data_IF_273203780259
#
_entry.id   IF_273203780259
#
_cell.length_a   1.000
_cell.length_b   1.000
_cell.length_c   1.000
_cell.angle_alpha   90.00
_cell.angle_beta   90.00
_cell.angle_gamma   90.00
#
_symmetry.space_group_name_H-M   'P 1'
#
loop_
_entity.id
_entity.type
_entity.pdbx_description
1 polymer ?
#
# COMPACT_ATOMS: atom_id res chain seq x y z
N UNK A 1 14.72 -16.24 -12.41
CA UNK A 1 14.01 -14.86 -12.12
C UNK A 1 14.42 -13.57 -12.42
N UNK A 2 13.71 -12.63 -12.95
CA UNK A 2 14.94 -12.18 -13.82
C UNK A 2 14.29 -10.40 -13.26
N UNK A 3 15.14 -9.68 -12.57
CA UNK A 3 14.70 -8.66 -12.18
C UNK A 3 14.13 -7.84 -12.93
N UNK A 4 12.90 -6.81 -12.40
CA UNK A 4 12.17 -5.91 -13.18
C UNK A 4 13.42 -4.48 -13.33
N UNK A 5 14.25 -4.19 -12.03
CA UNK A 5 14.69 -3.14 -11.64
C UNK A 5 16.25 -3.41 -11.30
N UNK A 6 17.12 -2.43 -11.97
CA UNK A 6 18.82 -3.02 -12.12
C UNK A 6 19.04 -1.54 -10.86
N UNK A 7 20.61 -1.63 -10.53
CA UNK A 7 21.02 -0.76 -9.92
C UNK A 7 21.41 0.38 -10.55
N UNK A 8 20.77 1.40 -9.43
CA UNK A 8 20.75 3.02 -9.88
C UNK A 8 19.46 3.06 -10.72
N UNK A 9 18.67 2.44 -10.80
CA UNK A 9 17.24 2.62 -11.46
C UNK A 9 16.14 3.41 -10.24
N UNK A 10 15.45 4.64 -10.23
CA UNK A 10 15.10 5.37 -9.36
C UNK A 10 13.27 4.32 -9.48
N UNK A 11 13.25 4.42 -8.51
CA UNK A 11 11.68 3.63 -7.75
C UNK A 11 10.97 4.35 -6.74
N UNK A 12 9.92 3.94 -6.93
CA UNK A 12 8.95 4.94 -6.15
C UNK A 12 8.04 3.67 -5.32
N UNK A 13 8.06 3.72 -3.94
CA UNK A 13 7.37 2.78 -3.27
C UNK A 13 5.75 2.96 -3.23
N UNK A 14 4.98 1.79 -3.41
CA UNK A 14 3.58 2.18 -4.41
C UNK A 14 2.55 1.82 -2.43
N UNK A 15 3.79 1.22 -1.64
CA UNK A 15 2.93 0.92 -0.25
C UNK A 15 3.80 1.33 0.59
N UNK A 16 3.13 1.44 1.77
CA UNK A 16 3.68 1.84 2.98
C UNK A 16 4.69 0.55 3.62
N UNK A 17 5.90 0.79 3.54
CA UNK A 17 7.09 -0.21 3.91
C UNK A 17 7.26 -0.11 5.28
N UNK A 18 7.31 -1.20 6.28
CA UNK A 18 6.84 -1.76 7.99
C UNK A 18 7.81 -2.40 7.92
N UNK A 19 8.72 -2.07 9.47
CA UNK A 19 9.84 -3.11 9.27
C UNK A 19 9.42 -4.61 9.37
N UNK A 20 9.70 -5.62 8.74
CA UNK A 20 9.17 -7.06 8.92
C UNK A 20 9.85 -7.45 10.28
N UNK A 21 11.10 -6.95 10.98
CA UNK A 21 12.18 -7.43 11.63
C UNK A 21 13.24 -7.60 11.16
N UNK A 22 13.89 -7.27 10.13
CA UNK A 22 15.27 -7.27 9.67
C UNK A 22 15.83 -6.51 9.53
N UNK A 23 15.22 -5.19 9.60
CA UNK A 23 15.55 -4.06 9.70
C UNK A 23 16.14 -3.51 10.94
N UNK A 24 17.49 -3.38 10.92
CA UNK A 24 18.33 -3.44 12.59
C UNK A 24 17.98 -2.14 13.51
N UNK A 25 17.72 -1.81 14.65
CA UNK A 25 17.77 -0.63 15.05
C UNK A 25 15.73 0.00 15.09
N UNK A 26 15.43 -0.38 14.60
CA UNK A 26 13.80 -0.57 14.68
C UNK A 26 12.54 -1.69 15.33
N UNK A 27 11.69 -1.45 15.90
CA UNK A 27 11.17 -2.32 16.12
C UNK A 27 10.24 -2.59 14.82
N UNK A 28 9.77 -4.28 14.38
CA UNK A 28 8.63 -4.60 14.08
C UNK A 28 7.46 -4.16 13.81
N UNK A 29 7.28 -3.51 12.85
CA UNK A 29 5.60 -3.12 12.67
C UNK A 29 6.05 -1.87 12.27
N UNK A 30 7.19 -1.48 12.50
CA UNK A 30 7.45 0.37 12.67
C UNK A 30 7.42 1.00 11.02
N UNK A 31 7.04 1.81 11.12
CA UNK A 31 6.95 2.45 9.50
C UNK A 31 8.41 2.76 8.87
N UNK A 32 8.91 2.10 8.16
CA UNK A 32 10.27 2.59 7.48
C UNK A 32 10.03 3.48 6.86
N UNK A 33 9.33 3.31 5.22
CA UNK A 33 9.10 4.36 4.11
C UNK A 33 7.48 4.55 4.08
N UNK A 34 7.03 5.95 3.89
CA UNK A 34 6.01 5.93 3.15
C UNK A 34 5.48 5.83 1.77
N UNK A 35 4.79 5.47 1.34
CA UNK A 35 3.96 5.19 -0.10
C UNK A 35 4.37 6.58 -0.63
N UNK A 36 5.04 6.31 -1.90
CA UNK A 36 4.79 7.54 -2.56
C UNK A 36 6.47 8.07 -2.28
N UNK A 37 7.70 7.35 -1.51
CA UNK A 37 8.95 8.01 -1.67
C UNK A 37 9.93 7.70 -2.70
N UNK A 38 10.60 8.57 -3.29
CA UNK A 38 11.52 7.75 -4.47
C UNK A 38 12.80 7.52 -3.35
N UNK A 39 13.31 6.41 -4.14
CA UNK A 39 14.70 6.08 -3.98
C UNK A 39 15.22 5.31 -5.17
N UNK A 40 16.84 5.04 -4.93
CA UNK A 40 17.63 4.14 -5.73
C UNK A 40 17.91 2.71 -5.70
N UNK A 41 17.96 2.33 -6.31
CA UNK A 41 18.33 0.79 -6.64
C UNK A 41 20.05 0.22 -6.12
N UNK A 42 19.98 -0.19 -5.16
CA UNK A 42 21.43 -0.09 -5.04
C UNK A 42 22.07 -1.82 -4.96
N UNK A 43 21.00 -2.61 -4.62
CA UNK A 43 21.30 -4.04 -4.88
C UNK A 43 19.75 -4.96 -5.07
N UNK A 44 20.24 -6.20 -5.41
CA UNK A 44 19.34 -7.18 -6.13
C UNK A 44 19.54 -8.13 -5.79
N UNK A 45 19.02 -8.85 -4.36
CA UNK A 45 19.07 -10.41 -4.34
C UNK A 45 18.06 -11.42 -4.33
N UNK A 46 17.68 -12.04 -3.50
CA UNK A 46 16.59 -13.39 -4.06
C UNK A 46 16.63 -13.93 -2.45
N UNK A 47 15.81 -13.71 -1.84
CA UNK A 47 15.13 -14.21 -0.41
C UNK A 47 14.28 -15.69 -0.63
N UNK A 48 14.52 -16.83 -0.03
CA UNK A 48 13.46 -17.58 0.02
C UNK A 48 13.52 -18.44 -1.71
N UNK A 49 14.70 -18.19 -2.67
CA UNK A 49 14.86 -18.86 -3.67
C UNK A 49 13.96 -18.47 -4.63
N UNK A 50 12.62 -17.19 -4.44
CA UNK A 50 11.98 -17.60 -5.05
C UNK A 50 10.83 -16.13 -5.03
N UNK A 51 11.77 -15.22 -4.40
CA UNK A 51 11.37 -13.01 -4.27
C UNK A 51 12.66 -12.93 -4.10
N UNK A 52 12.40 -12.12 -5.23
CA UNK A 52 13.54 -10.68 -5.50
C UNK A 52 13.40 -9.59 -4.63
N UNK A 53 14.29 -8.93 -3.66
CA UNK A 53 14.32 -7.59 -3.02
C UNK A 53 15.54 -7.34 -3.35
N UNK A 54 15.05 -6.04 -3.21
CA UNK A 54 16.05 -4.71 -3.45
C UNK A 54 16.36 -3.98 -2.84
N UNK A 55 17.02 -3.84 -2.43
CA UNK A 55 17.88 -2.40 -1.26
C UNK A 55 17.88 -0.99 -2.04
N UNK A 56 16.54 -0.24 -1.43
CA UNK A 56 16.49 0.92 -2.29
C UNK A 56 16.98 2.22 -1.30
N UNK A 57 17.76 2.89 -1.70
CA UNK A 57 18.92 3.81 -1.06
C UNK A 57 17.35 4.87 -1.02
N UNK A 58 16.78 5.34 0.20
CA UNK A 58 15.65 6.96 0.08
C UNK A 58 16.69 7.71 0.94
N UNK A 59 17.00 8.51 0.62
CA UNK A 59 18.13 9.54 0.17
C UNK A 59 17.16 10.44 1.14
N UNK A 60 15.75 10.84 0.94
CA UNK A 60 15.37 11.36 1.67
C UNK A 60 14.75 11.38 3.20
N UNK A 61 14.60 9.97 3.07
CA UNK A 61 14.43 9.34 4.53
C UNK A 61 15.82 8.92 5.35
N UNK A 62 16.76 9.13 4.91
CA UNK A 62 18.36 8.84 5.29
C UNK A 62 18.58 7.08 5.79
N UNK A 63 17.92 6.35 4.71
CA UNK A 63 17.83 5.14 5.13
C UNK A 63 17.82 4.66 3.59
N UNK A 64 18.34 2.88 4.06
CA UNK A 64 18.34 2.27 2.87
C UNK A 64 17.45 0.24 3.49
N UNK A 65 16.21 0.31 2.99
CA UNK A 65 14.93 -0.57 3.16
C UNK A 65 15.23 -1.42 2.14
N UNK A 66 14.75 -2.84 2.42
CA UNK A 66 14.81 -4.05 1.24
C UNK A 66 13.44 -3.81 1.33
N UNK A 67 13.16 -3.95 -0.50
CA UNK A 67 11.52 -3.67 -0.72
C UNK A 67 11.57 -4.59 -1.67
N UNK A 68 10.12 -5.47 -1.88
CA UNK A 68 9.72 -6.49 -2.39
C UNK A 68 9.41 -5.96 -4.18
N UNK A 69 9.51 -6.70 -4.97
CA UNK A 69 9.33 -6.23 -6.36
C UNK A 69 7.99 -5.41 -6.26
N UNK A 70 7.12 -6.51 -5.98
CA UNK A 70 5.81 -5.88 -5.64
C UNK A 70 5.02 -4.49 -4.77
N UNK A 71 6.41 -3.69 -4.58
CA UNK A 71 6.09 -2.90 -3.25
C UNK A 71 6.53 -1.55 -4.45
N UNK A 72 7.37 -1.84 -5.75
CA UNK A 72 7.93 -0.92 -6.13
C UNK A 72 7.25 -0.39 -7.83
N UNK A 73 7.17 0.88 -7.65
CA UNK A 73 7.25 0.94 -9.76
C UNK A 73 8.20 1.71 -9.78
N UNK A 74 8.71 2.11 -11.36
CA UNK A 74 9.47 3.24 -11.86
C UNK A 74 9.02 4.65 -11.31
N UNK A 75 9.89 5.61 -10.70
CA UNK A 75 9.89 6.79 -10.57
C UNK A 75 9.04 7.56 -11.58
N UNK A 76 9.32 7.14 -13.01
CA UNK A 76 8.76 8.11 -13.96
C UNK A 76 7.47 7.53 -14.33
N UNK A 77 6.89 6.42 -14.15
CA UNK A 77 5.67 5.68 -13.92
C UNK A 77 4.31 6.88 -13.69
N UNK A 78 3.54 6.91 -13.96
CA UNK A 78 2.96 7.91 -13.19
C UNK A 78 2.44 7.62 -11.97
N UNK A 79 2.07 8.45 -11.05
CA UNK A 79 2.11 7.74 -9.75
C UNK A 79 0.47 8.71 -9.10
N UNK A 80 -0.49 7.85 -9.04
CA UNK A 80 -1.79 7.94 -8.28
C UNK A 80 -1.84 8.31 -7.04
N UNK A 81 -2.04 8.88 -6.09
CA UNK A 81 -1.38 9.18 -5.08
C UNK A 81 -3.46 8.59 -4.33
N UNK A 82 -3.40 7.86 -3.45
CA UNK A 82 -4.74 7.27 -2.46
C UNK A 82 -4.32 7.18 -1.43
N UNK A 83 -5.83 7.79 -0.67
CA UNK A 83 -6.32 7.62 0.71
C UNK A 83 -5.90 6.45 1.41
N UNK A 84 -6.12 5.47 1.16
CA UNK A 84 -6.29 4.01 1.22
C UNK A 84 -5.10 3.27 0.22
N UNK A 85 -4.18 1.79 1.40
CA UNK A 85 -4.07 1.16 0.58
C UNK A 85 -4.03 -0.14 1.21
N UNK A 86 -3.26 -1.48 0.32
CA UNK A 86 -3.57 -2.99 1.01
C UNK A 86 -3.79 -3.17 2.04
N UNK A 87 -4.39 -3.90 3.00
CA UNK A 87 -4.64 -3.77 4.19
C UNK A 87 -5.51 -3.08 4.95
N UNK A 88 -5.35 -1.70 4.71
CA UNK A 88 -5.82 -0.90 6.10
C UNK A 88 -7.62 -0.85 5.81
N UNK A 89 -7.51 -0.55 7.04
CA UNK A 89 -9.04 -0.33 7.50
C UNK A 89 -9.50 0.51 7.47
N UNK A 90 -11.23 0.52 6.57
CA UNK A 90 -11.84 1.59 5.96
C UNK A 90 -12.77 1.47 6.58
N UNK A 91 -13.78 2.25 6.67
CA UNK A 91 -15.06 2.49 7.25
C UNK A 91 -16.07 3.16 6.42
N UNK A 92 -17.31 2.88 5.70
CA UNK A 92 -18.22 3.59 4.80
C UNK A 92 -18.67 5.07 5.62
N UNK A 93 -18.74 5.98 4.70
CA UNK A 93 -19.43 7.20 4.93
C UNK A 93 -20.82 6.72 4.77
N UNK A 94 -21.24 6.37 3.57
CA UNK A 94 -22.23 5.74 3.14
C UNK A 94 -23.00 4.25 3.27
N UNK A 95 -24.21 4.11 3.65
CA UNK A 95 -24.56 2.38 3.39
C UNK A 95 -24.44 1.95 1.85
N UNK A 96 -24.10 0.92 2.28
CA UNK A 96 -23.00 0.21 1.11
C UNK A 96 -24.22 -1.12 0.79
N UNK A 97 -24.64 -1.18 -0.32
CA UNK A 97 -25.29 -2.28 -0.59
C UNK A 97 -25.62 -3.03 -1.91
N UNK A 98 -25.82 -3.89 -2.25
CA UNK A 98 -25.91 -5.03 -3.58
C UNK A 98 -27.30 -5.00 -3.82
N UNK A 99 -28.20 -5.14 -4.90
CA UNK A 99 -29.17 -5.00 -5.31
C UNK A 99 -30.69 -5.34 -3.93
N UNK A 100 -30.22 -3.79 -3.32
CA UNK A 100 -31.17 -3.41 -2.22
C UNK A 100 -30.64 -3.94 -1.10
N UNK A 101 -30.25 -4.86 -1.05
CA UNK A 101 -29.60 -5.45 0.79
C UNK A 101 -28.61 -4.71 0.77
N UNK A 102 -28.36 -3.92 1.99
CA UNK A 102 -27.49 -3.37 2.40
C UNK A 102 -26.32 -4.08 3.18
N UNK A 103 -25.09 -4.10 2.75
CA UNK A 103 -23.78 -4.65 3.44
C UNK A 103 -22.64 -4.15 4.27
N UNK A 104 -22.74 -3.04 4.30
CA UNK A 104 -22.15 -2.30 5.16
C UNK A 104 -23.07 -1.03 5.55
N UNK A 105 -22.63 -0.34 6.84
CA UNK A 105 -23.18 1.34 6.96
C UNK A 105 -21.79 1.76 7.42
N UNK A 106 -21.79 3.31 7.84
CA UNK A 106 -21.38 3.52 8.82
C UNK A 106 -20.56 3.51 10.15
N UNK A 107 -19.60 3.27 9.99
CA UNK A 107 -18.94 2.48 11.37
C UNK A 107 -18.58 1.07 11.63
N UNK A 108 -18.91 0.90 10.23
CA UNK A 108 -18.75 -1.29 10.42
C UNK A 108 -16.73 -0.99 9.36
N UNK A 109 -16.13 -2.11 9.55
CA UNK A 109 -14.71 -1.66 9.66
C UNK A 109 -14.72 -3.24 8.39
N UNK A 110 -14.34 -2.14 7.57
CA UNK A 110 -13.94 -3.02 6.47
C UNK A 110 -11.98 -3.09 6.34
N UNK A 111 -11.85 -4.15 5.16
CA UNK A 111 -10.23 -4.14 4.70
C UNK A 111 -10.36 -3.85 3.71
N UNK A 112 -8.87 -3.14 3.20
CA UNK A 112 -9.17 -3.15 1.60
C UNK A 112 -8.39 -4.02 1.17
N UNK A 113 -8.83 -4.59 0.22
CA UNK A 113 -7.91 -5.68 -0.60
C UNK A 113 -7.78 -5.45 -1.70
N UNK A 114 -7.91 -5.00 -2.15
CA UNK A 114 -7.51 -3.94 -3.42
C UNK A 114 -7.60 -2.36 -4.11
N UNK A 115 -6.57 -2.32 -4.84
CA UNK A 115 -6.57 -0.96 -4.85
C UNK A 115 -6.57 -0.92 -6.20
N UNK A 116 -7.31 0.40 -7.02
CA UNK A 116 -8.20 0.41 -8.10
C UNK A 116 -7.37 2.32 -8.78
N UNK A 117 -6.01 2.17 -8.39
CA UNK A 117 -5.69 3.39 -9.01
C UNK A 117 -6.33 4.09 -10.70
N UNK A 118 -6.66 3.35 -11.25
CA UNK A 118 -7.09 3.65 -12.93
C UNK A 118 -8.50 3.44 -13.16
N UNK A 119 -9.21 3.33 -11.83
CA UNK A 119 -10.46 3.35 -11.86
C UNK A 119 -11.54 4.53 -12.63
N UNK A 120 -12.07 4.79 -13.55
CA UNK A 120 -13.01 5.94 -14.06
C UNK A 120 -13.71 6.44 -13.23
N UNK A 121 -13.70 7.87 -12.78
CA UNK A 121 -14.13 8.97 -11.77
C UNK A 121 -13.29 8.85 -10.22
N UNK A 122 -12.03 8.14 -10.64
CA UNK A 122 -11.12 8.22 -9.15
C UNK A 122 -11.09 7.20 -8.89
N UNK A 123 -10.06 7.05 -7.67
CA UNK A 123 -9.66 5.51 -6.97
C UNK A 123 -10.74 4.86 -6.59
N UNK A 124 -10.35 3.67 -6.42
CA UNK A 124 -11.75 2.95 -5.62
C UNK A 124 -11.05 1.77 -5.44
N UNK A 125 -11.87 0.83 -4.44
CA UNK A 125 -11.01 0.13 -3.54
C UNK A 125 -11.75 -1.27 -3.50
N UNK A 126 -11.62 -2.35 -3.96
CA UNK A 126 -12.07 -4.09 -3.44
C UNK A 126 -11.77 -3.77 -1.93
N UNK A 127 -12.87 -3.60 -1.08
CA UNK A 127 -12.85 -3.84 0.60
C UNK A 127 -14.24 -4.54 0.78
N UNK A 128 -13.33 -5.68 1.84
CA UNK A 128 -14.22 -6.72 2.49
C UNK A 128 -14.74 -6.47 3.52
N UNK A 129 -16.30 -6.23 3.83
CA UNK A 129 -17.28 -6.39 4.77
C UNK A 129 -17.97 -7.59 5.36
N UNK A 130 -17.73 -8.04 6.48
CA UNK A 130 -18.51 -8.94 6.87
C UNK A 130 -18.51 -10.40 5.97
N UNK A 131 -17.24 -10.35 5.61
CA UNK A 131 -16.67 -11.64 4.50
C UNK A 131 -17.51 -11.48 3.34
N UNK A 132 -17.73 -10.15 2.78
CA UNK A 132 -18.06 -10.16 1.50
C UNK A 132 -17.35 -8.46 0.70
N UNK A 133 -16.70 -8.64 -0.33
CA UNK A 133 -16.04 -7.79 -1.01
C UNK A 133 -16.52 -7.14 -2.13
N UNK A 134 -16.76 -6.17 -1.67
CA UNK A 134 -17.28 -4.85 -2.43
C UNK A 134 -16.14 -3.85 -3.85
N UNK A 135 -16.48 -3.55 -4.07
CA UNK A 135 -15.83 -2.13 -5.22
C UNK A 135 -16.82 -1.02 -4.60
N UNK A 136 -16.20 -0.41 -4.08
CA UNK A 136 -16.02 0.89 -3.31
C UNK A 136 -15.39 1.91 -3.81
N UNK A 137 -15.96 3.34 -4.35
CA UNK A 137 -15.15 4.51 -4.86
C UNK A 137 -14.46 5.19 -3.16
N UNK A 138 -13.29 6.00 -3.77
CA UNK A 138 -12.80 6.34 -2.72
C UNK A 138 -13.41 7.41 -1.74
N UNK A 139 -14.76 8.03 -2.83
CA UNK A 139 -15.75 9.23 -2.28
C UNK A 139 -16.15 8.59 -1.06
N UNK A 140 -17.07 7.41 -1.01
CA UNK A 140 -17.72 6.68 -0.28
C UNK A 140 -16.67 5.69 1.70
N UNK A 141 -15.40 6.26 1.49
CA UNK A 141 -14.86 5.89 2.20
C UNK A 141 -13.99 6.68 3.30
N UNK A 142 -14.46 6.53 4.25
CA UNK A 142 -13.30 7.20 5.40
C UNK A 142 -12.14 6.49 6.53
N UNK A 143 -11.56 6.65 6.89
CA UNK A 143 -10.65 5.93 7.72
C UNK A 143 -11.39 5.61 9.31
N UNK A 144 -11.25 5.03 9.71
CA UNK A 144 -11.96 4.14 11.10
C UNK A 144 -11.43 5.79 12.21
N UNK A 145 -12.16 5.91 12.75
CA UNK A 145 -12.23 6.92 14.01
C UNK A 145 -11.43 6.89 15.27
N UNK A 146 -10.45 5.93 15.30
CA UNK A 146 -8.86 5.43 16.08
C UNK A 146 -8.12 5.48 15.72
N UNK A 147 -7.85 5.88 14.18
CA UNK A 147 -7.15 5.71 13.15
C UNK A 147 -5.93 6.72 13.44
N UNK A 148 -6.63 7.92 14.00
CA UNK A 148 -6.17 9.59 13.81
C UNK A 148 -5.07 9.84 14.69
N UNK A 149 -4.45 8.52 15.23
CA UNK A 149 -3.38 8.74 16.31
C UNK A 149 -2.00 8.20 15.27
N UNK A 150 -2.30 7.74 14.72
CA UNK A 150 -1.28 7.31 13.83
C UNK A 150 -0.50 8.53 13.09
N UNK A 151 0.23 8.96 13.70
CA UNK A 151 0.90 9.93 12.30
C UNK A 151 2.33 8.90 11.17
#
# INVERSE_FOLDING_TARGET
MRPKFEYGDEVRVIRNVRNDGTYPGEDTGRLLVRRGSVGYVRDVGTFLQDQLVYSVDFVGEGRMVGCREQELQAAADPWVPTRFEFHEKVTPRVNLGIRGEIIARPGDSGEVEKVLRDHEGGPAYHVRFHGRTLMVPETALDAPADAGGEA
#
